data_IF_365342424699
#
_entry.id   IF_365342424699
#
_cell.length_a   1.000
_cell.length_b   1.000
_cell.length_c   1.000
_cell.angle_alpha   90.00
_cell.angle_beta   90.00
_cell.angle_gamma   90.00
#
_symmetry.space_group_name_H-M   'P 1'
#
loop_
_entity.id
_entity.type
_entity.pdbx_description
1 polymer ?
#
# COMPACT_ATOMS: atom_id res chain seq x y z
N UNK A 1 -19.60 54.18 35.26
CA UNK A 1 -19.32 53.76 34.24
C UNK A 1 -18.27 52.83 34.47
N UNK A 2 -18.84 50.72 34.50
CA UNK A 2 -17.52 50.25 34.88
C UNK A 2 -16.86 49.96 33.77
N UNK A 3 -15.52 50.52 33.19
CA UNK A 3 -15.12 50.30 32.36
C UNK A 3 -14.36 48.95 32.62
N UNK A 4 -14.48 47.80 32.55
CA UNK A 4 -13.78 46.86 32.16
C UNK A 4 -12.47 46.76 31.97
N UNK A 5 -11.40 47.08 33.09
CA UNK A 5 -10.20 47.19 32.46
C UNK A 5 -9.65 45.63 32.20
N UNK A 6 -8.79 45.71 30.99
CA UNK A 6 -7.89 44.79 31.20
C UNK A 6 -7.16 44.56 32.26
N UNK A 7 -6.52 42.97 32.46
CA UNK A 7 -5.42 42.99 33.59
C UNK A 7 -4.66 42.33 32.71
N UNK A 8 -3.10 42.25 33.21
CA UNK A 8 -2.10 41.58 32.24
C UNK A 8 -2.56 40.20 32.41
N UNK A 9 -2.46 39.33 30.88
CA UNK A 9 -2.40 37.95 31.21
C UNK A 9 -1.04 37.44 31.66
N UNK A 10 -1.79 35.89 32.17
CA UNK A 10 -1.36 35.07 32.51
C UNK A 10 -1.57 33.77 32.73
N UNK A 11 -0.10 32.76 32.95
CA UNK A 11 -0.24 31.25 32.83
C UNK A 11 -0.89 30.95 32.22
N UNK A 12 -0.65 31.23 30.38
CA UNK A 12 -1.50 30.07 29.59
C UNK A 12 -0.56 29.04 29.72
N UNK A 13 -1.75 27.60 29.93
CA UNK A 13 -1.68 26.34 29.95
C UNK A 13 -2.24 25.38 29.10
N UNK A 14 -1.16 24.49 28.41
CA UNK A 14 -2.28 23.34 27.45
C UNK A 14 -2.09 22.39 28.96
N UNK A 15 -3.19 21.34 28.48
CA UNK A 15 -3.14 20.14 28.90
C UNK A 15 -1.75 19.37 29.22
N UNK A 16 -1.30 19.28 27.88
CA UNK A 16 -0.01 18.26 27.42
C UNK A 16 0.75 19.71 27.41
N UNK A 17 2.01 19.65 27.22
CA UNK A 17 3.41 20.84 26.97
C UNK A 17 3.92 20.03 25.59
N UNK A 18 3.68 18.31 25.40
CA UNK A 18 4.27 17.71 24.47
C UNK A 18 3.55 17.04 23.47
N UNK A 19 3.45 16.91 22.01
CA UNK A 19 2.64 16.19 21.42
C UNK A 19 3.05 15.86 20.45
N UNK A 20 2.60 15.07 20.04
CA UNK A 20 2.94 14.07 19.32
C UNK A 20 2.07 13.60 18.31
N UNK A 21 2.60 14.14 17.05
CA UNK A 21 1.10 13.92 15.89
C UNK A 21 1.70 13.00 14.74
N UNK A 22 1.16 12.76 13.97
CA UNK A 22 1.19 11.52 12.74
C UNK A 22 1.20 12.69 11.42
N UNK A 23 2.63 12.52 11.18
CA UNK A 23 2.47 12.98 9.63
C UNK A 23 1.57 12.48 8.48
N UNK A 24 0.80 13.42 7.97
CA UNK A 24 -0.35 13.53 6.78
C UNK A 24 -2.21 13.29 8.07
N UNK A 25 -1.78 13.25 8.92
CA UNK A 25 -3.00 13.32 9.81
C UNK A 25 -3.99 14.50 10.24
N UNK A 26 -4.97 15.18 10.32
CA UNK A 26 -5.81 15.92 10.83
C UNK A 26 -5.37 15.75 12.13
N UNK A 27 -4.81 16.85 13.23
CA UNK A 27 -4.39 16.99 14.42
C UNK A 27 -4.56 18.33 14.76
N UNK A 28 -5.27 18.38 16.24
CA UNK A 28 -5.57 19.70 17.36
C UNK A 28 -5.17 19.04 18.10
N UNK A 29 -4.63 20.32 19.17
CA UNK A 29 -4.39 20.66 20.15
C UNK A 29 -5.86 20.97 21.29
N UNK A 30 -5.64 20.60 22.58
CA UNK A 30 -6.27 21.25 23.60
C UNK A 30 -6.44 23.19 23.02
N UNK A 31 -7.51 23.64 23.52
CA UNK A 31 -7.37 24.94 24.05
C UNK A 31 -6.46 25.06 25.26
N UNK A 32 -5.77 26.20 25.25
CA UNK A 32 -5.06 26.67 26.90
C UNK A 32 -5.86 27.11 27.47
N UNK A 33 -5.38 26.92 28.91
CA UNK A 33 -6.13 27.73 30.02
C UNK A 33 -5.31 28.71 30.39
N UNK A 34 -5.84 29.95 30.96
CA UNK A 34 -5.19 31.14 30.93
C UNK A 34 -5.63 31.75 31.97
N UNK A 35 -5.04 32.88 32.79
CA UNK A 35 -5.84 33.78 34.00
C UNK A 35 -5.94 35.52 32.75
N UNK A 36 -6.68 35.87 33.32
CA UNK A 36 -7.12 37.32 32.47
C UNK A 36 -7.21 36.78 31.06
N UNK A 37 -8.02 38.02 30.73
CA UNK A 37 -8.67 37.81 29.52
C UNK A 37 -7.18 38.18 28.27
N UNK A 38 -7.27 37.21 27.12
CA UNK A 38 -6.41 37.30 26.02
C UNK A 38 -7.28 37.43 24.91
N UNK A 39 -6.80 38.15 24.45
CA UNK A 39 -7.11 38.83 22.75
C UNK A 39 -7.25 38.11 21.90
N UNK A 40 -5.74 37.73 21.64
CA UNK A 40 -5.06 37.48 20.54
C UNK A 40 -3.88 36.47 21.17
N UNK A 41 -4.31 35.05 20.32
CA UNK A 41 -2.63 34.61 20.02
C UNK A 41 -2.21 34.40 19.29
N UNK A 42 -0.76 34.08 19.15
CA UNK A 42 0.35 33.79 18.03
C UNK A 42 1.37 33.38 18.51
N UNK A 43 2.55 32.92 17.33
CA UNK A 43 3.72 32.44 17.48
C UNK A 43 4.44 33.27 17.58
N UNK A 44 5.85 33.20 18.34
CA UNK A 44 7.05 33.75 18.50
C UNK A 44 7.68 33.77 17.38
N UNK A 45 7.59 34.89 16.46
CA UNK A 45 8.63 35.29 15.07
C UNK A 45 10.01 33.97 14.83
N UNK A 46 10.48 34.11 16.06
CA UNK A 46 11.66 33.35 15.86
C UNK A 46 11.65 31.33 15.88
N UNK A 47 10.11 31.15 16.57
CA UNK A 47 10.06 30.08 16.07
C UNK A 47 8.66 29.73 15.88
N UNK A 48 8.51 29.81 14.25
CA UNK A 48 7.27 29.65 13.48
C UNK A 48 6.93 28.65 13.47
N UNK A 49 5.09 28.05 13.41
CA UNK A 49 4.99 26.40 12.82
C UNK A 49 5.47 25.75 11.98
N UNK A 50 5.65 24.51 12.12
CA UNK A 50 5.80 23.93 10.66
C UNK A 50 4.88 23.89 9.95
N UNK A 51 5.45 23.78 8.55
CA UNK A 51 4.35 23.89 7.35
C UNK A 51 2.92 22.47 7.50
N UNK A 52 2.12 23.20 7.33
CA UNK A 52 0.85 22.35 7.57
C UNK A 52 0.30 22.80 9.09
N UNK A 53 1.03 23.40 10.16
CA UNK A 53 0.06 23.49 10.92
C UNK A 53 -0.11 25.30 11.22
N UNK A 54 -0.97 25.53 11.84
CA UNK A 54 -1.64 26.94 12.30
C UNK A 54 -2.32 27.19 13.52
N UNK A 55 -2.29 28.16 14.09
CA UNK A 55 -2.77 28.48 15.92
C UNK A 55 -4.22 29.50 14.78
N UNK A 56 -5.10 29.21 15.89
CA UNK A 56 -6.09 29.92 15.95
C UNK A 56 -5.94 31.18 17.20
N UNK A 57 -5.77 32.54 16.58
CA UNK A 57 -5.52 33.61 17.11
C UNK A 57 -7.11 34.22 18.17
N UNK A 58 -7.86 33.67 18.35
CA UNK A 58 -8.87 33.65 19.48
C UNK A 58 -8.88 32.32 20.58
N UNK A 59 -8.49 31.53 20.12
CA UNK A 59 -8.62 29.88 20.82
C UNK A 59 -7.36 29.64 20.96
N UNK A 60 -6.02 29.54 20.93
CA UNK A 60 -4.93 29.44 20.69
C UNK A 60 -4.35 27.84 20.06
N UNK A 61 -5.87 27.22 20.14
CA UNK A 61 -5.42 26.28 19.62
C UNK A 61 -4.59 26.20 17.92
N UNK A 62 -3.77 25.42 18.33
CA UNK A 62 -2.97 24.61 16.96
C UNK A 62 -3.13 23.14 16.65
N UNK A 63 -3.78 23.54 15.05
CA UNK A 63 -4.04 22.84 14.09
C UNK A 63 -3.92 22.73 13.00
N UNK A 64 -3.93 21.69 12.17
CA UNK A 64 -3.57 21.45 10.39
C UNK A 64 -3.57 19.95 10.44
N UNK A 65 -2.71 19.93 9.34
CA UNK A 65 -2.28 19.02 8.73
C UNK A 65 -0.67 18.90 8.24
N UNK A 66 0.30 18.19 8.97
CA UNK A 66 1.80 18.19 9.00
C UNK A 66 2.29 17.52 7.86
N UNK A 67 3.11 18.45 7.18
CA UNK A 67 3.48 17.85 5.84
C UNK A 67 4.95 16.81 5.49
N UNK A 68 5.99 17.19 6.98
CA UNK A 68 7.01 16.63 7.22
C UNK A 68 7.07 16.18 8.53
N UNK A 69 7.81 14.91 8.75
CA UNK A 69 8.30 14.86 9.95
C UNK A 69 9.49 15.86 10.70
N UNK A 70 9.13 16.09 12.07
CA UNK A 70 10.10 16.62 13.05
C UNK A 70 10.10 16.17 14.07
N UNK A 71 11.23 16.15 14.66
CA UNK A 71 11.97 15.85 15.84
C UNK A 71 11.71 16.46 16.92
N UNK A 72 11.38 16.21 18.34
CA UNK A 72 11.20 17.02 19.51
C UNK A 72 12.15 18.82 19.51
N UNK A 73 10.71 19.54 18.43
CA UNK A 73 11.25 20.96 18.96
C UNK A 73 10.11 21.91 20.03
N UNK A 74 10.60 22.32 20.32
CA UNK A 74 10.26 23.66 21.45
C UNK A 74 9.65 24.78 20.14
N UNK A 75 8.56 25.16 20.70
CA UNK A 75 7.26 26.43 20.13
C UNK A 75 7.31 27.35 21.32
N UNK A 76 7.12 28.59 21.22
CA UNK A 76 6.66 29.53 22.20
C UNK A 76 5.51 29.82 21.45
N UNK A 77 4.02 29.79 21.76
CA UNK A 77 3.39 29.98 21.96
C UNK A 77 2.77 31.43 22.95
N UNK A 78 2.69 32.65 22.44
CA UNK A 78 2.22 33.97 22.94
C UNK A 78 0.48 34.00 22.92
N UNK A 79 0.79 34.87 24.44
CA UNK A 79 -1.35 35.60 24.23
C UNK A 79 -0.80 36.68 24.53
N UNK A 80 -1.75 37.89 24.10
CA UNK A 80 -1.27 39.29 24.52
C UNK A 80 -2.83 40.23 24.31
N UNK A 81 -2.92 41.11 25.45
CA UNK A 81 -4.51 41.86 25.30
C UNK A 81 -3.25 43.42 25.51
N UNK A 82 -4.36 44.89 25.75
CA UNK A 82 -4.02 46.03 25.92
C UNK A 82 -2.99 46.01 26.91
N UNK A 83 -2.98 45.33 28.07
CA UNK A 83 -1.97 45.39 29.13
C UNK A 83 -0.90 44.86 28.62
N UNK A 84 -0.89 43.98 28.19
CA UNK A 84 0.54 42.92 28.04
C UNK A 84 0.60 41.66 27.17
N UNK A 85 1.01 40.93 27.53
CA UNK A 85 2.31 39.68 26.78
C UNK A 85 1.99 38.76 27.99
N UNK A 86 1.80 37.70 27.67
CA UNK A 86 2.40 36.32 28.56
C UNK A 86 3.14 34.97 27.56
N UNK A 87 3.64 34.42 28.01
CA UNK A 87 3.64 33.03 26.37
C UNK A 87 4.25 31.72 27.25
N UNK A 88 4.02 30.41 26.79
CA UNK A 88 4.23 28.98 27.19
C UNK A 88 4.93 28.63 25.99
N UNK A 89 6.04 27.26 26.41
CA UNK A 89 6.69 26.55 25.88
C UNK A 89 5.80 25.60 25.72
N UNK A 90 5.55 24.79 24.06
CA UNK A 90 5.29 23.54 24.04
C UNK A 90 6.42 22.55 22.68
N UNK A 91 6.30 21.40 23.22
CA UNK A 91 7.26 21.09 22.84
C UNK A 91 6.43 20.20 21.23
N UNK A 92 6.70 20.17 20.18
CA UNK A 92 5.97 19.34 18.79
C UNK A 92 7.00 18.53 18.31
N UNK A 93 6.53 16.81 18.02
CA UNK A 93 7.05 15.77 17.39
C UNK A 93 6.09 15.43 16.66
N UNK A 94 6.34 15.54 15.39
CA UNK A 94 5.85 14.60 14.27
C UNK A 94 6.78 13.38 13.68
N UNK A 95 5.87 12.27 14.04
CA UNK A 95 6.91 10.87 13.46
C UNK A 95 5.60 10.69 12.06
N UNK A 96 6.23 9.62 11.33
CA UNK A 96 5.73 8.94 10.36
C UNK A 96 4.71 7.84 10.95
N UNK A 97 3.72 7.70 10.75
CA UNK A 97 2.73 6.78 10.90
C UNK A 97 3.29 5.27 10.86
N UNK A 98 2.44 4.37 11.14
CA UNK A 98 3.15 3.06 11.34
C UNK A 98 1.61 2.31 11.26
N UNK A 99 1.75 1.15 11.02
CA UNK A 99 0.97 -0.35 10.65
C UNK A 99 1.30 -1.18 12.49
N UNK A 100 0.39 -1.27 13.03
CA UNK A 100 0.88 -2.51 14.21
C UNK A 100 0.79 -3.80 13.80
N UNK A 101 1.26 -4.71 14.84
CA UNK A 101 1.61 -5.71 14.20
C UNK A 101 0.46 -6.59 14.06
N UNK A 102 0.50 -7.29 13.10
CA UNK A 102 -0.76 -8.31 12.80
C UNK A 102 -0.58 -9.63 12.24
N UNK A 103 -0.73 -10.54 12.63
CA UNK A 103 -0.07 -12.24 12.42
C UNK A 103 1.26 -11.83 12.03
N UNK A 104 1.13 -12.67 10.97
CA UNK A 104 2.75 -12.35 10.69
C UNK A 104 3.29 -11.48 10.69
N UNK A 105 2.73 -10.30 10.59
CA UNK A 105 3.20 -8.79 9.73
C UNK A 105 3.64 -8.49 11.03
N UNK A 106 5.38 -7.58 11.63
CA UNK A 106 5.69 -6.79 11.82
C UNK A 106 5.27 -5.59 11.93
N UNK A 107 5.28 -4.42 12.95
CA UNK A 107 5.24 -3.07 12.88
C UNK A 107 6.00 -2.75 11.45
N UNK A 108 5.11 -1.78 10.60
CA UNK A 108 5.60 -1.52 9.32
C UNK A 108 5.36 -0.37 8.96
N UNK A 109 6.31 0.73 8.51
CA UNK A 109 6.05 2.28 8.71
C UNK A 109 5.02 2.52 7.39
N UNK A 110 4.55 3.24 7.40
CA UNK A 110 3.26 4.07 6.35
C UNK A 110 4.08 4.07 5.19
N UNK A 111 3.47 3.58 4.31
CA UNK A 111 4.52 3.52 2.81
C UNK A 111 5.50 2.55 2.57
N UNK A 112 5.63 1.66 3.05
CA UNK A 112 5.86 0.50 3.23
C UNK A 112 5.16 -0.96 3.28
N UNK A 113 6.11 -2.12 3.11
CA UNK A 113 5.33 -2.82 3.30
C UNK A 113 5.62 -4.24 3.50
N UNK A 114 5.14 -4.77 4.43
CA UNK A 114 5.97 -5.81 4.98
C UNK A 114 5.97 -6.94 4.24
N UNK A 115 6.84 -7.93 4.36
CA UNK A 115 7.23 -9.42 3.24
C UNK A 115 7.24 -10.74 4.26
N UNK A 116 6.20 -11.63 4.50
CA UNK A 116 6.30 -12.41 4.97
C UNK A 116 6.72 -13.75 4.39
N UNK A 117 8.00 -14.48 4.23
CA UNK A 117 8.26 -15.71 3.74
C UNK A 117 8.29 -17.17 4.60
N UNK A 118 6.85 -17.74 3.80
CA UNK A 118 6.00 -18.52 3.76
C UNK A 118 7.24 -19.88 4.73
N UNK A 119 8.74 -20.06 4.17
CA UNK A 119 9.13 -20.82 4.42
C UNK A 119 9.70 -20.86 6.13
N UNK A 120 9.11 -20.01 6.67
CA UNK A 120 9.43 -19.80 8.16
C UNK A 120 8.30 -20.53 9.00
N UNK A 121 7.20 -20.45 8.40
CA UNK A 121 5.87 -21.46 8.92
C UNK A 121 6.93 -23.38 8.72
N UNK A 122 7.49 -24.10 8.12
CA UNK A 122 8.26 -25.29 7.67
C UNK A 122 8.09 -25.61 6.42
N UNK A 123 7.51 -26.43 5.69
CA UNK A 123 7.28 -26.96 4.74
C UNK A 123 6.37 -26.10 3.82
N UNK A 124 6.53 -24.99 3.50
CA UNK A 124 5.36 -23.55 2.74
C UNK A 124 6.59 -23.27 1.78
N UNK A 125 6.12 -22.62 0.87
CA UNK A 125 6.66 -21.87 -0.08
C UNK A 125 5.91 -20.65 -0.93
N UNK A 126 6.33 -19.57 -1.15
CA UNK A 126 5.40 -18.67 -1.82
C UNK A 126 6.09 -17.57 -0.40
N UNK A 127 5.39 -16.70 -0.52
CA UNK A 127 5.61 -15.33 0.20
C UNK A 127 4.20 -14.26 0.23
N UNK A 128 4.08 -14.10 1.13
CA UNK A 128 2.71 -13.09 1.36
C UNK A 128 3.15 -11.07 1.83
N UNK A 129 2.41 -10.57 0.91
CA UNK A 129 3.18 -8.82 1.32
C UNK A 129 1.80 -8.04 1.78
N UNK A 130 2.23 -7.45 2.22
CA UNK A 130 0.90 -6.39 3.32
C UNK A 130 1.29 -5.19 3.25
N UNK A 131 1.03 -3.86 2.49
CA UNK A 131 1.50 -2.34 2.80
C UNK A 131 0.74 -1.86 3.36
N UNK A 132 1.53 -0.82 4.19
CA UNK A 132 0.75 -0.44 5.22
C UNK A 132 0.44 1.09 5.02
N UNK A 133 -0.54 1.82 4.44
CA UNK A 133 -0.85 2.89 4.23
C UNK A 133 -1.50 3.52 5.15
N UNK A 134 -1.27 4.95 4.93
CA UNK A 134 -2.07 6.54 5.81
C UNK A 134 -3.65 6.35 5.84
N UNK A 135 -3.88 5.80 7.66
CA UNK A 135 -5.46 5.85 7.91
C UNK A 135 -5.68 7.33 8.31
N UNK A 136 -6.65 7.18 9.06
CA UNK A 136 -7.17 8.14 9.77
C UNK A 136 -6.49 8.84 10.76
N UNK A 137 -5.75 8.22 12.00
CA UNK A 137 -5.28 8.25 12.82
C UNK A 137 -3.94 7.88 13.15
N UNK A 138 -3.66 6.57 11.86
CA UNK A 138 -2.28 5.81 12.21
C UNK A 138 -2.61 4.80 10.85
N UNK A 139 -0.94 4.28 11.12
CA UNK A 139 -0.60 3.32 9.17
C UNK A 139 -2.23 2.27 9.35
N UNK A 140 -3.07 1.98 8.42
CA UNK A 140 -3.71 0.33 8.36
C UNK A 140 -3.06 0.02 7.49
N UNK A 141 -3.33 -1.70 7.72
CA UNK A 141 -3.02 -2.64 6.70
C UNK A 141 -3.64 -2.60 5.56
N UNK A 142 -3.21 -3.14 4.45
CA UNK A 142 -3.99 -3.41 3.23
C UNK A 142 -4.22 -4.49 3.33
N UNK A 143 -5.25 -4.88 2.42
CA UNK A 143 -4.98 -6.51 2.00
C UNK A 143 -3.95 -7.43 2.11
N UNK A 144 -3.57 -8.71 2.43
CA UNK A 144 -2.21 -8.86 2.11
C UNK A 144 -2.52 -9.65 0.65
N UNK A 145 -1.60 -9.61 -0.04
CA UNK A 145 -1.54 -10.21 -1.31
C UNK A 145 -0.18 -11.52 -1.23
N UNK A 146 0.07 -11.88 -1.98
CA UNK A 146 0.16 -13.44 -2.58
C UNK A 146 -0.31 -14.56 -1.89
N UNK A 147 0.60 -15.66 -1.76
CA UNK A 147 -0.26 -17.06 -1.08
C UNK A 147 1.52 -17.90 0.09
N UNK A 148 0.91 -18.70 0.49
CA UNK A 148 1.80 -19.99 1.27
C UNK A 148 1.18 -20.65 0.57
N UNK A 149 2.24 -21.49 0.06
CA UNK A 149 1.83 -23.14 -0.54
C UNK A 149 2.18 -24.04 -0.08
N UNK A 150 1.81 -25.15 0.86
CA UNK A 150 2.54 -26.54 1.56
C UNK A 150 3.04 -27.04 0.28
N UNK A 151 4.66 -27.43 0.53
CA UNK A 151 4.94 -28.53 -0.83
C UNK A 151 4.48 -29.51 -0.70
N UNK A 152 3.64 -30.15 -0.03
CA UNK A 152 2.81 -31.27 -0.01
C UNK A 152 2.01 -31.35 -1.23
N UNK A 153 1.47 -30.09 -2.03
CA UNK A 153 0.47 -29.97 -2.65
C UNK A 153 1.04 -29.72 -4.21
N UNK A 154 2.14 -29.00 -4.11
CA UNK A 154 3.18 -29.22 -5.37
C UNK A 154 3.62 -30.37 -5.50
N UNK A 155 4.22 -31.12 -4.99
CA UNK A 155 4.62 -32.50 -5.22
C UNK A 155 3.23 -33.31 -5.76
N UNK A 156 2.13 -33.32 -5.39
CA UNK A 156 1.33 -33.94 -6.01
C UNK A 156 0.63 -33.61 -6.99
N UNK A 157 0.62 -32.02 -7.01
CA UNK A 157 0.61 -31.83 -8.55
C UNK A 157 1.27 -32.33 -9.64
N UNK A 158 2.66 -31.94 -9.27
CA UNK A 158 3.24 -32.29 -10.25
C UNK A 158 3.61 -33.65 -10.54
N UNK A 159 3.14 -34.93 -9.59
CA UNK A 159 3.07 -36.11 -9.64
C UNK A 159 1.72 -36.57 -11.10
N UNK A 160 0.79 -35.46 -10.59
CA UNK A 160 -0.44 -35.92 -11.49
C UNK A 160 -0.19 -35.26 -13.00
N UNK A 161 0.73 -34.12 -13.32
CA UNK A 161 1.21 -33.77 -14.26
C UNK A 161 1.89 -34.89 -15.38
N UNK A 162 2.69 -35.21 -14.08
CA UNK A 162 3.51 -36.50 -14.66
C UNK A 162 2.67 -37.85 -15.55
N UNK A 163 1.74 -38.08 -14.37
CA UNK A 163 0.72 -39.19 -14.88
C UNK A 163 0.12 -39.05 -16.50
N UNK A 164 -0.53 -37.69 -16.56
CA UNK A 164 -1.37 -36.88 -17.14
C UNK A 164 0.02 -37.56 -18.79
N UNK A 165 1.16 -36.62 -18.57
CA UNK A 165 2.13 -36.78 -20.12
C UNK A 165 2.65 -38.38 -20.20
N UNK A 166 2.63 -39.06 -19.13
CA UNK A 166 2.64 -40.55 -19.50
C UNK A 166 1.71 -41.16 -20.42
N UNK A 167 0.14 -40.91 -19.86
CA UNK A 167 -0.82 -41.57 -20.55
C UNK A 167 -1.02 -40.60 -21.67
N UNK A 168 -0.57 -39.37 -22.50
CA UNK A 168 -0.61 -38.80 -23.44
C UNK A 168 -0.22 -39.68 -24.24
N UNK A 169 1.55 -40.09 -23.93
CA UNK A 169 2.33 -40.34 -24.98
C UNK A 169 2.49 -41.60 -24.88
N UNK A 170 1.60 -42.85 -23.70
CA UNK A 170 1.03 -44.26 -23.99
C UNK A 170 -0.05 -44.07 -25.40
N UNK A 171 -0.88 -43.52 -25.05
CA UNK A 171 -2.30 -43.24 -26.32
C UNK A 171 -1.59 -42.57 -27.72
N UNK A 172 -0.41 -41.91 -27.49
CA UNK A 172 0.63 -41.11 -28.92
C UNK A 172 1.06 -43.00 -29.75
N UNK A 173 1.47 -43.67 -28.66
CA UNK A 173 2.25 -44.62 -28.90
C UNK A 173 1.56 -45.89 -29.53
N UNK A 174 0.48 -45.86 -28.53
CA UNK A 174 -0.75 -47.02 -29.30
C UNK A 174 -1.11 -46.49 -30.79
N UNK A 175 -1.75 -45.48 -31.18
CA UNK A 175 -2.33 -44.80 -32.15
C UNK A 175 -1.11 -44.99 -33.39
N UNK A 176 -0.08 -44.98 -33.08
CA UNK A 176 1.14 -44.85 -34.22
C UNK A 176 1.13 -46.54 -34.48
N UNK A 177 1.07 -47.38 -33.57
CA UNK A 177 1.12 -48.95 -34.13
C UNK A 177 -0.32 -49.33 -34.35
N UNK A 178 -1.05 -48.33 -34.75
CA UNK A 178 -2.45 -48.93 -35.04
C UNK A 178 -2.47 -48.77 -36.84
N UNK A 179 -1.57 -47.34 -36.61
CA UNK A 179 -1.64 -47.22 -37.99
C UNK A 179 -0.48 -47.89 -39.23
N UNK A 180 0.48 -48.36 -38.29
CA UNK A 180 1.30 -49.29 -38.54
C UNK A 180 0.90 -50.62 -39.53
N UNK A 181 0.47 -51.15 -38.63
CA UNK A 181 -0.77 -52.43 -39.13
C UNK A 181 -1.74 -52.10 -40.03
N UNK A 182 -2.11 -51.08 -39.88
CA UNK A 182 -3.33 -51.17 -41.11
C UNK A 182 -2.97 -50.86 -42.55
N UNK A 183 -1.08 -50.64 -43.12
CA UNK A 183 -0.78 -50.15 -43.73
C UNK A 183 -0.36 -51.70 -44.94
N UNK A 184 -0.45 -52.88 -44.43
CA UNK A 184 -0.11 -53.99 -45.23
C UNK A 184 -1.61 -55.05 -45.93
N UNK A 185 -2.35 -54.13 -46.35
CA UNK A 185 -3.47 -54.99 -47.19
C UNK A 185 -3.84 -54.15 -48.27
N UNK A 186 -3.46 -53.58 -49.05
CA UNK A 186 -4.37 -53.62 -50.89
C UNK A 186 -3.00 -53.26 -52.11
N UNK A 187 -1.99 -54.24 -52.27
CA UNK A 187 -1.50 -54.74 -53.38
C UNK A 187 -2.16 -55.78 -54.49
N UNK A 188 -2.75 -55.87 -54.81
CA UNK A 188 -3.65 -57.13 -55.70
C UNK A 188 -4.05 -56.62 -57.08
N UNK A 189 -3.81 -56.46 -58.12
CA UNK A 189 -4.03 -57.11 -59.40
C UNK A 189 -5.19 -55.89 -60.00
N UNK A 190 -5.17 -55.72 -61.26
CA UNK A 190 -5.23 -56.20 -62.44
C UNK A 190 -5.10 -54.87 -63.63
N UNK A 191 -4.13 -54.59 -64.32
CA UNK A 191 -3.94 -54.84 -65.59
C UNK A 191 -5.11 -53.73 -66.46
N UNK A 192 -4.22 -53.17 -67.47
CA UNK A 192 -4.76 -52.70 -68.58
C UNK A 192 -5.86 -52.24 -69.55
N UNK A 193 -5.07 -51.60 -70.37
CA UNK A 193 -5.74 -51.17 -72.04
C UNK A 193 -6.61 -49.69 -71.91
N UNK A 194 -5.85 -48.71 -72.49
CA UNK A 194 -5.32 -48.57 -73.83
C UNK A 194 -5.65 -47.03 -74.17
N UNK A 195 -4.90 -46.31 -74.42
CA UNK A 195 -4.85 -44.95 -75.52
C UNK A 195 -5.49 -45.14 -76.15
N UNK A 196 -5.75 -43.88 -77.08
CA UNK A 196 -5.47 -42.44 -77.13
C UNK A 196 -6.10 -41.32 -77.27
N UNK A 197 -6.41 -39.94 -77.22
CA UNK A 197 -6.23 -39.00 -78.24
C UNK A 197 -5.94 -37.58 -77.71
N UNK A 198 -5.69 -36.68 -77.97
CA UNK A 198 -5.36 -35.70 -78.82
C UNK A 198 -6.75 -34.69 -78.40
N UNK A 199 -6.55 -33.25 -77.77
CA UNK A 199 -6.85 -32.08 -78.59
C UNK A 199 -6.43 -31.08 -77.08
N UNK A 200 -5.45 -30.09 -76.99
CA UNK A 200 -5.33 -29.01 -77.91
C UNK A 200 -6.23 -27.98 -77.31
N UNK A 201 -5.44 -26.77 -77.00
CA UNK A 201 -5.80 -25.41 -76.86
C UNK A 201 -6.93 -24.42 -76.21
N UNK A 202 -7.06 -23.53 -75.51
CA UNK A 202 -6.17 -21.85 -75.75
C UNK A 202 -6.24 -21.21 -74.63
N UNK A 203 -5.11 -20.66 -74.11
CA UNK A 203 -5.44 -18.79 -73.66
C UNK A 203 -6.66 -17.96 -73.35
N UNK A 204 -6.61 -17.46 -72.48
CA UNK A 204 -6.47 -16.05 -72.33
C UNK A 204 -7.01 -15.54 -70.47
N UNK A 205 -6.10 -14.92 -69.94
CA UNK A 205 -5.55 -13.78 -70.21
C UNK A 205 -6.81 -12.70 -69.65
N UNK A 206 -6.45 -11.78 -68.61
CA UNK A 206 -7.06 -10.27 -68.40
C UNK A 206 -8.37 -10.73 -67.06
N UNK A 207 -8.13 -9.76 -65.93
CA UNK A 207 -7.56 -8.44 -65.72
C UNK A 207 -7.17 -8.49 -64.14
#
# INVERSE_FOLDING_TARGET
NDKCEYRLPEDIKYINNNFVFIMGTEVATDAPTYKNIITEFFMQDSTPLPEGFKIDSKTGVISGIPKATINAQAFTVRGKNPKGETYTVITITVIKGYCLPDGVFDRTPVGESAVYQCSTQGSYVGTQKRACVLGKVNGEWQQATGFCMPVSVIVIVVLVVIVIIVVIVLIAMRSRKAKAVGGVKAKKGKEAKTMPTKKAATKTVKV
#
